data_IF_309529379567
#
_entry.id   IF_309529379567
#
_cell.length_a   1.000
_cell.length_b   1.000
_cell.length_c   1.000
_cell.angle_alpha   90.00
_cell.angle_beta   90.00
_cell.angle_gamma   90.00
#
_symmetry.space_group_name_H-M   'P 1'
#
loop_
_entity.id
_entity.type
_entity.pdbx_description
1 polymer ?
#
# COMPACT_ATOMS: atom_id res chain seq x y z
N UNK A 1 -19.80 20.14 10.52
CA UNK A 1 -19.28 18.77 11.56
C UNK A 1 -17.78 19.13 11.74
N UNK A 2 -16.82 19.77 12.85
CA UNK A 2 -15.84 19.91 12.72
C UNK A 2 -15.48 19.00 13.40
N UNK A 3 -14.25 18.51 12.10
CA UNK A 3 -12.92 17.64 13.01
C UNK A 3 -12.23 17.48 14.23
N UNK A 4 -11.95 16.94 14.67
CA UNK A 4 -10.85 17.39 16.32
C UNK A 4 -9.72 17.37 15.84
N UNK A 5 -9.00 18.01 16.43
CA UNK A 5 -7.83 18.63 16.15
C UNK A 5 -6.92 17.87 16.99
N UNK A 6 -6.20 16.61 16.29
CA UNK A 6 -5.42 15.80 16.96
C UNK A 6 -3.93 16.61 16.98
N UNK A 7 -3.84 16.58 18.71
CA UNK A 7 -2.26 17.25 19.30
C UNK A 7 -1.72 15.89 18.95
N UNK A 8 -0.37 16.57 18.93
CA UNK A 8 1.09 16.07 18.27
C UNK A 8 0.73 14.38 18.78
N UNK A 9 0.92 13.50 18.32
CA UNK A 9 1.80 12.20 18.55
C UNK A 9 2.54 11.77 17.26
N UNK A 10 4.27 11.32 17.22
CA UNK A 10 4.89 10.96 16.91
C UNK A 10 4.76 10.32 16.05
N UNK A 11 4.10 10.64 14.62
CA UNK A 11 3.42 9.07 13.78
C UNK A 11 4.50 8.67 13.27
N UNK A 12 5.02 7.88 13.76
CA UNK A 12 6.60 6.92 13.14
C UNK A 12 5.89 6.50 11.40
N UNK A 13 6.76 7.35 10.94
CA UNK A 13 6.79 7.62 9.80
C UNK A 13 5.96 6.43 8.41
N UNK A 14 5.15 6.66 7.87
CA UNK A 14 4.48 5.35 7.41
C UNK A 14 5.56 4.93 6.26
N UNK A 15 6.09 4.01 6.58
CA UNK A 15 7.53 3.29 6.00
C UNK A 15 6.55 3.32 4.38
N UNK A 16 7.21 4.03 3.29
CA UNK A 16 7.18 4.01 1.67
C UNK A 16 7.51 2.54 1.54
N UNK A 17 6.69 2.04 0.63
CA UNK A 17 6.16 0.29 0.53
C UNK A 17 7.47 -0.27 -1.11
N UNK A 18 8.17 -0.60 -0.70
CA UNK A 18 9.06 -1.06 -1.73
C UNK A 18 8.45 -2.39 -3.04
N UNK A 19 6.83 -2.76 -2.37
CA UNK A 19 6.38 -3.67 -2.89
C UNK A 19 4.92 -3.82 -2.34
N UNK A 20 4.29 -3.99 -3.39
CA UNK A 20 2.61 -4.19 -3.44
C UNK A 20 1.98 -5.30 -3.66
N UNK A 21 1.10 -6.55 -3.17
CA UNK A 21 0.37 -7.57 -3.48
C UNK A 21 -0.81 -7.60 -4.21
N UNK A 22 -0.38 -8.73 -5.37
CA UNK A 22 -2.05 -8.73 -6.08
C UNK A 22 -1.96 -10.30 -6.19
N UNK A 23 -3.21 -10.68 -6.27
CA UNK A 23 -3.76 -11.67 -5.91
C UNK A 23 -4.12 -12.13 -7.17
N UNK A 24 -3.32 -13.59 -7.62
CA UNK A 24 -3.67 -13.68 -8.97
C UNK A 24 -5.13 -13.82 -9.24
N UNK A 25 -5.73 -15.12 -8.59
CA UNK A 25 -7.14 -15.32 -9.01
C UNK A 25 -7.78 -13.83 -9.12
N UNK A 26 -7.94 -12.99 -8.20
CA UNK A 26 -8.27 -11.62 -8.15
C UNK A 26 -8.06 -10.70 -9.30
N UNK A 27 -6.71 -11.15 -9.77
CA UNK A 27 -6.19 -9.86 -10.96
C UNK A 27 -6.57 -10.64 -12.01
N UNK A 28 -6.49 -12.06 -12.40
CA UNK A 28 -7.09 -12.72 -13.71
C UNK A 28 -8.08 -12.92 -13.67
N UNK A 29 -9.46 -13.10 -12.81
CA UNK A 29 -10.90 -13.52 -13.27
C UNK A 29 -11.36 -12.31 -12.11
N UNK A 30 -11.40 -11.43 -11.44
CA UNK A 30 -11.46 -10.52 -10.60
C UNK A 30 -12.24 -9.64 -12.02
N UNK A 31 -13.25 -8.80 -11.35
CA UNK A 31 -14.07 -7.40 -12.01
C UNK A 31 -13.39 -6.42 -12.71
N UNK A 32 -12.24 -6.55 -12.04
CA UNK A 32 -11.12 -5.48 -12.64
C UNK A 32 -10.91 -6.08 -14.29
N UNK A 33 -10.49 -7.50 -14.42
CA UNK A 33 -10.59 -7.66 -16.24
C UNK A 33 -11.97 -7.68 -16.89
N UNK A 34 -12.44 -7.17 -16.98
CA UNK A 34 -14.06 -7.15 -17.63
C UNK A 34 -14.70 -5.53 -17.68
N UNK A 35 -13.90 -5.37 -16.24
CA UNK A 35 -14.58 -3.72 -16.32
C UNK A 35 -13.48 -2.61 -16.99
N UNK A 36 -12.45 -3.25 -17.06
CA UNK A 36 -10.97 -2.16 -17.28
C UNK A 36 -10.46 -2.88 -18.37
N UNK A 37 -9.78 -1.59 -19.51
CA UNK A 37 -9.31 -1.82 -20.80
C UNK A 37 -7.87 -2.51 -20.52
N UNK A 38 -7.05 -3.42 -20.97
CA UNK A 38 -5.84 -3.49 -21.03
C UNK A 38 -4.68 -2.36 -20.53
N UNK A 39 -5.00 -1.17 -21.20
CA UNK A 39 -4.22 0.00 -20.77
C UNK A 39 -4.61 0.38 -19.33
N UNK A 40 -5.93 0.37 -18.92
CA UNK A 40 -6.73 1.11 -17.90
C UNK A 40 -6.13 0.07 -16.83
N UNK A 41 -6.04 -1.20 -16.87
CA UNK A 41 -5.53 -2.05 -16.14
C UNK A 41 -4.04 -1.78 -15.12
N UNK A 42 -3.48 -1.67 -16.70
CA UNK A 42 -1.88 -0.92 -16.23
C UNK A 42 -2.08 0.19 -15.51
N UNK A 43 -2.68 1.38 -15.45
CA UNK A 43 -2.94 2.40 -14.95
C UNK A 43 -3.43 2.30 -13.51
N UNK A 44 -4.43 0.84 -13.59
CA UNK A 44 -4.77 0.87 -11.83
C UNK A 44 -3.61 -0.05 -11.54
N UNK A 45 -2.98 -0.79 -11.75
CA UNK A 45 -1.62 -1.32 -11.02
C UNK A 45 -0.40 -0.25 -10.44
N UNK A 46 -0.51 0.75 -11.67
CA UNK A 46 0.47 1.71 -11.15
C UNK A 46 -0.05 2.50 -9.83
N UNK A 47 -1.07 3.00 -9.96
CA UNK A 47 -1.73 3.84 -8.91
C UNK A 47 -1.80 2.69 -7.99
N UNK A 48 -2.29 1.50 -7.46
CA UNK A 48 -1.36 1.09 -6.58
C UNK A 48 -0.14 0.64 -6.19
N UNK A 49 0.56 0.58 -7.23
CA UNK A 49 2.15 1.30 -6.55
C UNK A 49 2.60 2.67 -6.20
N UNK A 50 1.96 3.17 -7.17
CA UNK A 50 2.32 5.08 -6.39
C UNK A 50 1.46 5.05 -5.27
N UNK A 51 0.32 4.59 -4.81
CA UNK A 51 0.16 4.63 -3.49
C UNK A 51 0.98 4.24 -1.85
N UNK A 52 1.26 2.94 -2.73
CA UNK A 52 2.44 2.11 -2.08
C UNK A 52 3.76 3.19 -1.56
N UNK A 53 4.18 3.83 -2.98
CA UNK A 53 5.37 4.82 -2.43
C UNK A 53 4.90 5.77 -1.51
N UNK A 54 3.84 6.83 -1.62
CA UNK A 54 3.27 7.63 -0.72
C UNK A 54 2.96 7.37 0.86
N UNK A 55 3.26 5.83 0.93
CA UNK A 55 3.28 5.31 2.31
C UNK A 55 1.99 5.83 3.00
N UNK A 56 0.89 6.46 3.01
CA UNK A 56 -0.17 7.03 3.44
C UNK A 56 -1.23 6.14 3.37
N UNK A 57 -1.37 5.13 3.52
CA UNK A 57 -2.78 4.10 4.02
C UNK A 57 -3.48 3.68 2.07
N UNK A 58 -2.77 3.96 1.46
CA UNK A 58 -3.45 3.96 0.22
C UNK A 58 -4.04 5.73 -0.90
N UNK A 59 -3.51 6.61 -0.09
CA UNK A 59 -3.52 7.66 -0.61
C UNK A 59 -2.43 7.99 -1.27
N UNK A 60 -2.62 8.65 -2.28
CA UNK A 60 -1.95 9.18 -3.46
C UNK A 60 -1.90 10.86 -3.54
N UNK A 61 -0.69 10.97 -2.43
CA UNK A 61 -0.57 12.51 -1.87
C UNK A 61 1.10 12.64 -1.80
N UNK A 62 1.46 13.82 -1.23
CA UNK A 62 2.91 14.35 -1.03
C UNK A 62 3.32 14.36 0.35
N UNK A 63 4.04 14.70 0.61
CA UNK A 63 4.47 13.95 1.80
C UNK A 63 3.88 15.07 3.41
N UNK A 64 3.19 16.40 2.47
CA UNK A 64 2.28 16.86 3.51
C UNK A 64 0.88 16.96 3.24
N UNK A 65 0.44 15.86 2.84
CA UNK A 65 -1.01 15.16 2.68
C UNK A 65 -1.75 15.59 1.29
N UNK A 66 -0.94 16.79 0.43
CA UNK A 66 -1.75 17.32 -0.66
C UNK A 66 -1.78 16.31 -2.03
N UNK A 67 -3.21 16.16 -2.93
CA UNK A 67 -3.01 15.96 -4.07
C UNK A 67 -2.01 15.86 -4.65
N UNK A 68 -1.65 15.30 -5.20
CA UNK A 68 -0.99 15.10 -6.82
C UNK A 68 -1.85 15.98 -7.98
N UNK A 69 -1.69 17.01 -8.31
CA UNK A 69 -2.16 17.55 -10.28
C UNK A 69 -1.72 16.25 -10.93
N UNK A 70 -3.56 15.84 -11.57
CA UNK A 70 -3.34 14.76 -12.78
C UNK A 70 -2.19 14.75 -13.82
N UNK A 71 -2.11 15.58 -14.07
CA UNK A 71 -0.91 16.07 -15.24
C UNK A 71 0.51 15.76 -14.57
N UNK A 72 0.76 15.71 -13.45
CA UNK A 72 1.65 15.26 -12.64
C UNK A 72 1.48 13.93 -12.46
N UNK A 73 0.64 13.35 -11.78
CA UNK A 73 0.84 11.78 -11.98
C UNK A 73 0.84 10.88 -13.39
N UNK A 74 0.27 11.63 -14.32
CA UNK A 74 0.40 11.21 -15.79
C UNK A 74 1.93 11.40 -16.48
N UNK A 75 2.50 12.08 -16.09
CA UNK A 75 4.10 12.37 -16.50
C UNK A 75 5.08 11.19 -15.39
N UNK A 76 5.06 11.28 -14.45
CA UNK A 76 5.27 10.52 -13.44
C UNK A 76 5.38 9.05 -13.96
N UNK A 77 3.55 8.95 -14.41
CA UNK A 77 3.62 7.45 -14.88
C UNK A 77 3.75 7.17 -16.47
N UNK A 78 4.10 8.03 -17.13
CA UNK A 78 4.04 7.97 -18.15
C UNK A 78 3.16 7.34 -19.48
N UNK A 79 2.20 8.19 -18.58
CA UNK A 79 1.03 8.03 -19.86
C UNK A 79 -0.08 9.37 -20.32
N UNK A 80 -0.70 9.13 -21.44
CA UNK A 80 -1.55 10.44 -21.57
C UNK A 80 -2.52 10.64 -20.26
N UNK A 81 -2.79 12.33 -20.00
CA UNK A 81 -3.61 12.49 -19.21
C UNK A 81 -5.10 11.84 -18.93
N UNK A 82 -5.67 11.39 -20.56
CA UNK A 82 -6.83 11.05 -20.69
C UNK A 82 -7.36 9.88 -20.77
N UNK A 83 -5.97 8.96 -20.52
CA UNK A 83 -6.09 7.59 -20.25
C UNK A 83 -6.12 7.84 -18.43
N UNK A 84 -5.13 7.79 -17.91
CA UNK A 84 -5.08 8.54 -16.87
C UNK A 84 -7.18 8.99 -15.78
N UNK A 85 -7.26 9.71 -16.68
CA UNK A 85 -8.67 10.41 -16.00
C UNK A 85 -10.31 9.59 -16.67
N UNK A 86 -10.09 8.44 -17.63
CA UNK A 86 -10.69 7.16 -17.75
C UNK A 86 -10.64 6.05 -16.69
N UNK A 87 -9.03 5.78 -16.57
CA UNK A 87 -8.98 5.13 -15.77
C UNK A 87 -9.98 5.67 -14.24
N UNK A 88 -9.14 6.79 -13.65
CA UNK A 88 -9.58 7.22 -12.08
C UNK A 88 -11.59 6.94 -12.91
N UNK A 89 -12.07 7.43 -13.81
CA UNK A 89 -13.93 7.72 -13.55
C UNK A 89 -14.57 6.57 -13.20
N UNK A 90 -13.50 5.44 -13.76
CA UNK A 90 -13.96 3.63 -13.94
C UNK A 90 -13.87 3.09 -12.43
N UNK A 91 -12.82 3.25 -11.84
CA UNK A 91 -12.41 3.04 -10.64
C UNK A 91 -13.56 3.68 -9.94
N UNK A 92 -13.75 4.96 -9.68
CA UNK A 92 -14.18 6.10 -9.01
C UNK A 92 -15.80 5.34 -8.97
N UNK A 93 -16.26 4.75 -10.37
CA UNK A 93 -17.73 4.47 -10.71
C UNK A 93 -17.79 3.07 -9.54
N UNK A 94 -17.07 2.26 -10.02
CA UNK A 94 -16.99 0.76 -9.32
C UNK A 94 -16.22 0.72 -7.97
N UNK A 95 -16.49 2.36 -7.00
CA UNK A 95 -16.04 2.09 -5.86
C UNK A 95 -14.90 1.72 -5.29
N UNK A 96 -13.63 1.61 -6.42
CA UNK A 96 -12.07 1.26 -6.04
C UNK A 96 -11.36 2.60 -5.83
N UNK A 97 -12.16 3.47 -5.84
CA UNK A 97 -10.99 4.95 -5.96
C UNK A 97 -12.31 5.48 -4.93
N UNK A 98 -11.95 5.97 -3.63
CA UNK A 98 -12.88 7.29 -2.88
C UNK A 98 -11.49 8.80 -3.47
N UNK A 99 -12.50 9.83 -3.52
CA UNK A 99 -12.04 10.90 -3.28
C UNK A 99 -12.26 12.42 -2.59
N UNK A 100 -11.13 12.04 -1.78
CA UNK A 100 -11.51 13.07 -0.86
C UNK A 100 -10.90 14.34 -1.14
N UNK A 101 -11.31 15.29 -0.80
CA UNK A 101 -10.61 16.82 -0.88
C UNK A 101 -9.38 16.50 -2.26
N UNK A 102 -9.81 15.84 -3.59
CA UNK A 102 -9.20 15.78 -4.47
C UNK A 102 -8.01 14.50 -4.47
N UNK A 103 -7.62 14.07 -3.41
CA UNK A 103 -6.75 12.97 -3.01
C UNK A 103 -7.68 11.75 -3.23
N UNK A 104 -7.03 11.29 -4.36
CA UNK A 104 -7.39 9.74 -4.73
C UNK A 104 -6.68 8.81 -3.89
N UNK A 105 -7.72 7.93 -3.21
CA UNK A 105 -7.92 7.12 -2.34
C UNK A 105 -7.99 5.37 -2.90
N UNK A 106 -6.81 4.58 -2.74
CA UNK A 106 -7.73 2.96 -2.70
C UNK A 106 -8.65 2.67 -1.48
N UNK A 107 -9.94 2.23 -2.34
CA UNK A 107 -10.82 2.09 -0.54
C UNK A 107 -10.55 0.44 -0.43
N UNK A 108 -10.10 -0.62 -0.83
CA UNK A 108 -9.59 -1.71 -0.47
C UNK A 108 -7.93 -1.84 -0.09
N UNK A 109 -7.35 -0.87 0.31
CA UNK A 109 -5.95 -0.75 0.33
C UNK A 109 -5.54 -2.02 1.59
N UNK A 110 -6.61 -2.24 2.19
CA UNK A 110 -5.88 -2.99 3.46
C UNK A 110 -5.87 -4.96 2.64
N UNK A 111 -6.40 -4.99 1.92
CA UNK A 111 -6.12 -6.41 1.14
C UNK A 111 -5.22 -6.33 0.68
N UNK A 112 -4.32 -5.44 0.10
CA UNK A 112 -3.20 -5.48 -0.68
C UNK A 112 -1.97 -5.34 0.57
N UNK A 113 -2.43 -5.52 1.90
CA UNK A 113 -1.26 -5.51 2.93
C UNK A 113 -1.34 -6.59 3.77
N UNK A 114 -1.86 -7.66 3.63
CA UNK A 114 -1.84 -8.78 4.74
C UNK A 114 -0.84 -9.59 5.17
N UNK A 115 0.38 -9.22 4.39
CA UNK A 115 1.78 -9.91 4.16
C UNK A 115 2.66 -9.59 5.77
N UNK A 116 2.15 -8.20 6.26
CA UNK A 116 2.95 -7.67 7.18
C UNK A 116 2.51 -8.48 8.44
N UNK A 117 1.29 -8.74 8.89
CA UNK A 117 0.52 -9.80 9.25
C UNK A 117 0.80 -11.37 9.33
N UNK A 118 1.52 -11.42 8.41
CA UNK A 118 2.08 -13.13 7.87
C UNK A 118 3.60 -12.99 8.40
N UNK A 119 4.10 -11.97 8.08
CA UNK A 119 5.21 -11.94 8.76
C UNK A 119 5.29 -11.60 10.54
N UNK A 120 4.68 -10.76 10.74
CA UNK A 120 4.63 -10.71 12.19
C UNK A 120 4.83 -12.16 13.37
N UNK A 121 4.50 -12.84 13.05
CA UNK A 121 5.37 -13.94 14.27
C UNK A 121 6.12 -14.47 13.82
N UNK A 122 6.65 -14.60 12.52
CA UNK A 122 8.23 -15.07 12.11
C UNK A 122 9.08 -13.84 12.83
N UNK A 123 8.76 -12.65 12.79
CA UNK A 123 9.46 -11.45 13.36
C UNK A 123 9.54 -11.43 14.90
N UNK A 124 8.36 -11.85 15.28
CA UNK A 124 8.38 -12.57 17.06
C UNK A 124 9.01 -13.53 17.43
N UNK A 125 9.05 -14.56 16.91
CA UNK A 125 10.29 -15.52 16.71
C UNK A 125 11.58 -15.79 16.72
N UNK A 126 11.84 -14.35 16.24
CA UNK A 126 13.30 -13.95 15.79
C UNK A 126 13.87 -13.02 17.29
N UNK A 127 12.92 -12.48 17.36
CA UNK A 127 13.06 -11.66 18.58
C UNK A 127 13.40 -12.23 20.07
N UNK A 128 12.52 -13.27 20.30
CA UNK A 128 12.64 -14.56 21.36
C UNK A 128 13.92 -15.07 21.01
N UNK A 129 14.90 -14.59 22.20
CA UNK A 129 16.03 -15.50 22.75
C UNK A 129 17.26 -14.77 22.49
N UNK A 130 17.78 -13.77 23.02
CA UNK A 130 19.25 -13.55 23.64
C UNK A 130 19.94 -14.64 24.26
N UNK A 131 19.15 -15.75 25.08
CA UNK A 131 19.88 -16.49 26.55
C UNK A 131 19.41 -18.25 26.28
N UNK A 132 19.29 -18.30 24.65
CA UNK A 132 19.07 -19.81 24.08
C UNK A 132 20.06 -20.63 24.91
N UNK A 133 21.59 -19.95 24.98
CA UNK A 133 22.90 -20.33 25.30
C UNK A 133 22.38 -21.18 27.05
N UNK A 134 22.68 -22.40 27.03
CA UNK A 134 22.46 -23.12 28.35
C UNK A 134 23.62 -23.46 28.74
N UNK A 135 24.42 -23.24 29.76
CA UNK A 135 25.77 -23.63 29.95
C UNK A 135 25.85 -25.25 30.44
N UNK A 136 26.36 -25.68 29.09
CA UNK A 136 26.49 -27.27 29.17
C UNK A 136 27.68 -28.09 30.80
N UNK A 137 26.82 -29.26 31.09
CA UNK A 137 27.44 -29.90 32.56
C UNK A 137 29.06 -30.04 32.39
N UNK A 138 29.43 -29.08 31.13
CA UNK A 138 31.37 -29.16 30.91
C UNK A 138 31.58 -27.81 30.37
N UNK A 139 30.58 -26.95 30.91
CA UNK A 139 31.40 -25.56 30.87
C UNK A 139 31.00 -24.63 28.96
N UNK A 140 30.94 -26.07 28.32
CA UNK A 140 30.75 -25.64 26.83
C UNK A 140 29.12 -25.07 26.74
N UNK A 141 29.34 -23.44 25.73
CA UNK A 141 27.63 -23.04 25.51
C UNK A 141 27.32 -24.04 24.41
N UNK A 142 26.14 -24.75 24.41
CA UNK A 142 25.44 -25.37 23.91
C UNK A 142 24.08 -25.23 23.35
N UNK A 143 24.39 -25.17 21.88
CA UNK A 143 22.58 -24.70 21.04
C UNK A 143 21.86 -25.35 21.32
N UNK A 144 20.26 -25.34 21.71
CA UNK A 144 19.28 -26.49 22.21
C UNK A 144 19.13 -26.58 20.99
#
# INVERSE_FOLDING_TARGET
>A
MVWPEKKGGNMRGSSRRTWVKFFVTGWLHGSIRWQLDPSERGVWADLICLAGECGKEGAICDNDGRSYPRDFIANQLNIPQELLDRAIAKCKHEGRIDDRDDIIVITNWKAYQSEYERQKPYREKKAEDPDKYVKGKYGHMVKR
#
